data_IF_433177217646
#
_entry.id   IF_433177217646
#
_cell.length_a   1.000
_cell.length_b   1.000
_cell.length_c   1.000
_cell.angle_alpha   90.00
_cell.angle_beta   90.00
_cell.angle_gamma   90.00
#
_symmetry.space_group_name_H-M   'P 1'
#
loop_
_entity.id
_entity.type
_entity.pdbx_description
1 polymer ?
#
# COMPACT_ATOMS: atom_id res chain seq x y z
N UNK A 1 -23.99 -5.74 -13.74
CA UNK A 1 -22.83 -4.86 -13.22
C UNK A 1 -23.02 -5.12 -12.02
N UNK A 2 -22.17 -4.95 -11.44
CA UNK A 2 -21.57 -4.98 -9.21
C UNK A 2 -22.45 -3.71 -8.80
N UNK A 3 -22.43 -2.57 -9.55
CA UNK A 3 -23.05 -1.24 -9.50
C UNK A 3 -24.68 -1.06 -9.06
N UNK A 4 -24.91 -2.75 -10.02
CA UNK A 4 -26.87 -3.04 -9.67
C UNK A 4 -27.10 -3.48 -8.77
N UNK A 5 -26.30 -4.57 -8.08
CA UNK A 5 -26.74 -5.77 -7.30
C UNK A 5 -26.63 -5.29 -5.92
N UNK A 6 -27.19 -3.92 -5.30
CA UNK A 6 -27.36 -3.69 -3.99
C UNK A 6 -25.98 -3.49 -3.20
N UNK A 7 -24.86 -3.59 -3.56
CA UNK A 7 -23.97 -2.93 -2.87
C UNK A 7 -23.69 -1.63 -2.60
N UNK A 8 -23.41 -1.58 -0.72
CA UNK A 8 -23.50 0.23 -0.83
C UNK A 8 -22.12 0.85 -0.75
N UNK A 9 -20.90 0.12 -1.29
CA UNK A 9 -19.62 0.15 -1.25
C UNK A 9 -19.05 -1.10 -2.18
N UNK A 10 -18.21 -0.45 -3.46
CA UNK A 10 -17.57 -0.86 -4.23
C UNK A 10 -15.92 -0.13 -4.56
N UNK A 11 -15.26 -1.31 -3.93
CA UNK A 11 -13.29 -1.06 -3.68
C UNK A 11 -12.77 -1.29 -5.30
N UNK A 12 -11.56 -0.80 -6.23
CA UNK A 12 -11.34 -1.03 -7.07
C UNK A 12 -9.70 -1.50 -6.60
N UNK A 13 -9.92 -2.52 -6.41
CA UNK A 13 -8.22 -3.27 -6.18
C UNK A 13 -7.67 -3.41 -7.88
N UNK A 14 -6.73 -2.39 -7.94
CA UNK A 14 -6.03 -2.05 -9.19
C UNK A 14 -4.72 -1.42 -8.91
N UNK A 15 -3.26 -2.59 -9.75
CA UNK A 15 -2.47 -1.50 -9.77
C UNK A 15 -2.06 -0.90 -10.59
N UNK A 16 -3.10 -0.39 -11.79
CA UNK A 16 -3.31 0.39 -12.75
C UNK A 16 -4.24 1.41 -12.36
N UNK A 17 -3.87 2.53 -13.15
CA UNK A 17 -4.66 3.76 -12.91
C UNK A 17 -6.18 3.69 -14.26
N UNK A 18 -6.99 2.75 -13.48
CA UNK A 18 -8.23 2.62 -14.60
C UNK A 18 -8.81 3.91 -14.68
N UNK A 19 -9.30 4.68 -15.49
CA UNK A 19 -9.80 5.97 -15.91
C UNK A 19 -11.06 5.57 -16.47
N UNK A 20 -11.78 6.62 -16.15
CA UNK A 20 -13.44 6.53 -16.54
C UNK A 20 -14.73 5.59 -15.96
N UNK A 21 -13.64 5.13 -14.32
CA UNK A 21 -14.58 4.27 -14.00
C UNK A 21 -15.65 4.63 -13.07
N UNK A 22 -16.92 4.31 -12.89
CA UNK A 22 -17.94 5.23 -11.90
C UNK A 22 -19.01 4.92 -11.42
N UNK A 23 -19.33 4.40 -10.35
CA UNK A 23 -20.17 3.82 -9.72
C UNK A 23 -21.64 4.91 -10.09
N UNK A 24 -22.65 4.34 -10.00
CA UNK A 24 -23.88 5.52 -9.84
C UNK A 24 -24.88 5.12 -8.47
N UNK A 25 -24.79 4.07 -8.49
CA UNK A 25 -25.31 3.81 -7.05
C UNK A 25 -24.78 3.46 -6.26
N UNK A 26 -23.51 3.42 -5.86
CA UNK A 26 -22.49 2.56 -5.27
C UNK A 26 -21.22 3.83 -4.71
N UNK A 27 -20.77 3.63 -3.81
CA UNK A 27 -19.57 4.81 -3.88
C UNK A 27 -18.42 3.77 -3.89
N UNK A 28 -17.70 4.41 -4.99
CA UNK A 28 -16.40 3.49 -5.63
C UNK A 28 -15.48 4.02 -4.72
N UNK A 29 -14.80 3.24 -4.00
CA UNK A 29 -13.27 3.62 -3.44
C UNK A 29 -12.20 3.22 -4.48
N UNK A 30 -11.28 4.23 -5.04
CA UNK A 30 -10.04 4.02 -5.63
C UNK A 30 -9.18 4.25 -5.16
N UNK A 31 -8.56 3.02 -4.36
CA UNK A 31 -7.22 2.97 -3.05
C UNK A 31 -6.07 3.59 -4.09
N UNK A 32 -5.85 3.50 -5.26
CA UNK A 32 -4.58 4.80 -5.79
C UNK A 32 -4.87 6.07 -5.81
N UNK A 33 -5.98 6.47 -5.82
CA UNK A 33 -6.28 8.35 -5.60
C UNK A 33 -6.38 8.58 -3.91
N UNK A 34 -6.41 7.35 -2.75
CA UNK A 34 -6.89 7.62 -1.77
C UNK A 34 -5.77 7.31 -0.73
N UNK A 35 -5.02 6.45 -1.23
CA UNK A 35 -3.69 5.64 -0.09
C UNK A 35 -2.68 6.66 -0.58
N UNK A 36 -2.04 7.63 -1.66
CA UNK A 36 -1.39 7.74 -1.52
C UNK A 36 -0.98 9.44 -0.58
N UNK A 37 -1.87 10.38 -1.15
CA UNK A 37 -2.24 11.22 -0.25
C UNK A 37 -2.58 11.29 1.12
N UNK A 38 -3.16 9.94 1.90
CA UNK A 38 -3.41 9.38 3.21
C UNK A 38 -1.98 9.48 4.04
N UNK A 39 -1.29 8.51 3.23
CA UNK A 39 0.13 8.43 3.67
C UNK A 39 0.87 9.44 3.52
N UNK A 40 1.12 10.23 3.09
CA UNK A 40 1.54 11.87 2.93
C UNK A 40 1.38 12.32 4.12
N UNK A 41 0.02 12.28 4.40
CA UNK A 41 -0.75 13.49 5.58
C UNK A 41 -0.61 12.47 6.86
N UNK A 42 -0.10 11.14 6.90
CA UNK A 42 0.42 10.22 7.88
C UNK A 42 1.93 10.98 8.49
N UNK A 43 2.71 10.54 7.06
CA UNK A 43 3.78 10.27 7.88
C UNK A 43 5.02 11.43 7.83
N UNK A 44 4.08 12.46 7.78
CA UNK A 44 4.43 13.95 8.24
C UNK A 44 6.14 14.47 7.84
N UNK A 45 7.06 14.50 6.91
CA UNK A 45 8.42 14.33 7.08
C UNK A 45 9.51 12.84 7.14
N UNK A 46 8.89 12.29 7.47
CA UNK A 46 9.29 10.60 8.06
C UNK A 46 9.97 10.16 6.50
N UNK A 47 10.90 9.40 6.86
CA UNK A 47 11.19 8.91 5.26
C UNK A 47 10.68 7.17 4.96
N UNK A 48 9.66 7.18 3.95
CA UNK A 48 8.95 6.05 3.70
C UNK A 48 10.27 4.91 2.92
N UNK A 49 9.96 3.85 3.75
CA UNK A 49 10.90 2.89 2.75
C UNK A 49 9.05 1.47 1.96
N UNK A 50 9.29 1.35 0.79
CA UNK A 50 8.63 0.86 0.00
C UNK A 50 9.01 -0.38 -0.41
N UNK A 51 8.54 -1.50 0.36
CA UNK A 51 8.46 -2.93 -0.12
C UNK A 51 7.39 -3.67 -1.61
N UNK A 52 8.76 -3.55 -2.72
CA UNK A 52 8.08 -3.81 -3.86
C UNK A 52 7.84 -5.19 -4.66
N UNK A 53 7.19 -5.78 -4.58
CA UNK A 53 6.94 -7.28 -4.96
C UNK A 53 8.10 -8.02 -6.15
N UNK A 54 8.05 -7.25 -7.45
CA UNK A 54 8.79 -7.23 -8.34
C UNK A 54 9.53 -5.89 -8.81
N UNK A 55 10.55 -6.02 -9.87
CA UNK A 55 11.10 -4.59 -10.05
C UNK A 55 10.37 -4.02 -11.39
N UNK A 56 10.01 -4.81 -11.81
CA UNK A 56 8.84 -4.10 -12.93
C UNK A 56 7.86 -3.12 -12.78
N UNK A 57 7.41 -3.41 -11.29
CA UNK A 57 6.33 -2.28 -10.62
C UNK A 57 7.37 -0.92 -10.08
N UNK A 58 8.62 -0.80 -10.31
CA UNK A 58 9.08 0.58 -9.83
C UNK A 58 9.07 1.45 -10.24
N UNK A 59 8.94 2.02 -11.43
CA UNK A 59 8.38 2.63 -12.04
C UNK A 59 7.27 3.10 -11.87
N UNK A 60 6.45 2.16 -11.71
CA UNK A 60 4.90 2.56 -11.30
C UNK A 60 5.05 2.82 -9.93
N UNK A 61 5.81 2.26 -8.64
CA UNK A 61 5.68 3.20 -7.56
C UNK A 61 6.29 4.20 -7.66
N UNK A 62 7.46 4.49 -8.01
CA UNK A 62 8.02 5.60 -7.78
C UNK A 62 7.22 6.74 -8.52
N UNK A 63 6.01 6.79 -9.51
CA UNK A 63 4.97 7.98 -9.94
C UNK A 63 4.19 7.75 -8.78
N UNK A 64 3.54 6.83 -8.41
CA UNK A 64 2.20 6.75 -7.56
C UNK A 64 2.67 7.54 -6.19
N UNK A 65 4.29 7.53 -5.93
CA UNK A 65 4.27 8.16 -4.37
C UNK A 65 4.70 9.43 -4.81
N UNK A 66 4.81 10.01 -5.73
CA UNK A 66 5.25 11.63 -5.99
C UNK A 66 4.43 12.64 -5.17
N UNK A 67 3.93 12.36 -4.59
CA UNK A 67 3.04 13.08 -3.58
C UNK A 67 3.95 13.24 -2.14
N UNK A 68 4.85 12.47 -1.84
CA UNK A 68 5.65 12.23 -0.62
C UNK A 68 6.29 13.80 -0.69
N UNK A 69 6.20 14.03 0.48
CA UNK A 69 7.18 15.25 0.31
C UNK A 69 8.82 14.54 0.58
N UNK A 70 9.36 13.88 0.71
CA UNK A 70 10.32 13.11 0.46
C UNK A 70 10.50 11.74 -0.17
N UNK A 71 11.21 11.75 -1.62
CA UNK A 71 11.32 10.40 -2.24
C UNK A 71 11.31 9.31 -1.39
N UNK A 72 10.64 8.42 -1.68
CA UNK A 72 10.84 6.69 -0.63
C UNK A 72 11.84 5.87 -1.37
N UNK A 73 12.82 5.03 -0.29
CA UNK A 73 13.85 4.41 -0.95
C UNK A 73 12.92 3.00 -0.94
N UNK A 74 13.82 2.20 -1.89
CA UNK A 74 12.95 0.95 -1.75
C UNK A 74 13.67 -0.34 -1.63
N UNK A 75 13.06 -1.44 -1.67
CA UNK A 75 13.47 -2.77 -1.61
C UNK A 75 12.48 -3.87 -2.15
N UNK A 76 13.21 -4.90 -2.61
CA UNK A 76 12.31 -5.99 -3.58
C UNK A 76 12.21 -7.11 -2.50
N UNK A 77 10.93 -7.68 -2.11
CA UNK A 77 10.81 -8.78 -1.74
C UNK A 77 9.10 -9.24 -2.49
N UNK A 78 8.98 -10.21 -2.66
CA UNK A 78 7.89 -11.00 -3.15
C UNK A 78 6.89 -11.47 -2.26
N UNK A 79 6.11 -11.77 -2.14
CA UNK A 79 4.80 -11.62 -1.12
C UNK A 79 4.43 -13.18 -1.50
N UNK A 80 4.58 -13.69 -2.51
CA UNK A 80 3.51 -15.06 -3.12
C UNK A 80 4.87 -15.61 -2.63
N UNK A 81 6.19 -15.67 -3.56
CA UNK A 81 6.65 -16.30 -3.57
C UNK A 81 8.31 -16.71 -3.01
N UNK A 82 8.56 -15.34 -2.32
CA UNK A 82 9.54 -15.25 -1.40
C UNK A 82 9.35 -15.67 0.28
N UNK A 83 10.86 -16.28 0.62
CA UNK A 83 10.76 -16.66 2.28
C UNK A 83 10.31 -14.86 3.18
N UNK A 84 10.19 -16.04 4.52
CA UNK A 84 9.74 -14.39 5.09
C UNK A 84 11.38 -13.97 6.25
N UNK A 85 12.64 -14.44 5.78
CA UNK A 85 13.43 -14.01 5.95
C UNK A 85 13.86 -12.62 4.85
N UNK A 86 13.50 -13.16 3.49
CA UNK A 86 13.95 -12.52 2.21
C UNK A 86 12.78 -11.06 2.74
N UNK A 87 11.69 -11.00 3.06
CA UNK A 87 10.89 -9.86 3.70
C UNK A 87 11.53 -8.95 4.87
N UNK A 88 12.21 -10.04 5.35
CA UNK A 88 12.89 -9.53 6.71
C UNK A 88 14.34 -8.81 6.32
N UNK A 89 15.13 -9.14 5.70
CA UNK A 89 16.35 -8.88 4.94
C UNK A 89 15.87 -7.17 3.77
N UNK A 90 14.66 -7.52 2.96
CA UNK A 90 14.19 -6.30 2.20
C UNK A 90 13.69 -5.02 3.25
N UNK A 91 13.14 -5.33 4.99
CA UNK A 91 12.61 -4.48 5.62
C UNK A 91 14.05 -3.82 6.32
N UNK A 92 15.05 -4.26 6.44
CA UNK A 92 16.62 -3.97 7.11
C UNK A 92 17.20 -3.06 6.15
N UNK A 93 17.30 -3.76 4.72
CA UNK A 93 17.88 -2.54 3.76
C UNK A 93 17.19 -1.21 3.70
N UNK A 94 15.65 -1.39 4.06
CA UNK A 94 15.39 0.04 4.02
C UNK A 94 15.64 0.92 5.31
N UNK A 95 15.45 0.20 6.06
CA UNK A 95 16.38 0.90 7.76
C UNK A 95 17.24 1.32 7.43
N UNK A 96 18.19 0.57 6.99
CA UNK A 96 19.79 0.98 6.54
C UNK A 96 20.19 2.34 5.47
N UNK A 97 19.04 2.55 4.40
CA UNK A 97 18.76 3.54 3.49
C UNK A 97 17.49 4.77 4.60
N UNK A 98 17.94 4.81 5.94
CA UNK A 98 16.92 5.79 6.64
C UNK A 98 15.59 5.20 6.57
N UNK A 99 14.80 4.92 6.31
CA UNK A 99 13.48 4.10 6.29
C UNK A 99 13.60 4.45 8.10
N UNK A 100 12.16 5.44 7.77
CA UNK A 100 11.55 5.64 9.33
C UNK A 100 10.16 4.95 9.51
N UNK A 101 8.99 4.41 8.42
CA UNK A 101 8.03 4.01 8.11
C UNK A 101 7.89 2.84 6.42
N UNK A 102 7.79 1.82 6.91
CA UNK A 102 7.56 0.68 6.06
C UNK A 102 6.21 0.82 5.26
N UNK A 103 6.43 0.38 4.28
CA UNK A 103 5.31 0.68 3.61
C UNK A 103 4.85 -0.89 2.47
N UNK A 104 3.70 -1.63 2.64
CA UNK A 104 3.57 -2.91 1.82
C UNK A 104 2.45 -2.29 1.15
N UNK A 105 2.96 -2.23 -0.45
CA UNK A 105 1.76 -1.68 -1.16
C UNK A 105 1.55 -2.74 -2.54
N UNK A 106 1.05 -3.63 -2.56
CA UNK A 106 0.32 -4.45 -3.28
C UNK A 106 -0.61 -5.54 -2.91
N UNK A 107 -1.35 -5.65 -4.07
CA UNK A 107 -2.24 -7.10 -3.80
C UNK A 107 -1.85 -8.04 -3.12
N UNK A 108 -0.87 -8.68 -3.37
CA UNK A 108 -0.08 -9.87 -2.54
C UNK A 108 0.46 -9.60 -1.08
N UNK A 109 0.36 -8.12 -0.67
CA UNK A 109 0.91 -8.14 0.99
C UNK A 109 -0.14 -8.28 1.51
N UNK A 110 -0.18 -8.96 2.90
CA UNK A 110 -1.32 -9.10 3.94
C UNK A 110 -0.73 -9.07 5.23
N UNK A 111 -1.59 -9.17 5.95
CA UNK A 111 -1.34 -8.64 7.59
C UNK A 111 0.08 -9.76 8.20
N UNK A 112 0.00 -10.80 7.96
CA UNK A 112 1.17 -11.86 8.04
C UNK A 112 2.46 -10.88 7.99
N UNK A 113 2.80 -10.52 6.47
CA UNK A 113 3.74 -9.81 6.09
C UNK A 113 4.08 -8.16 6.74
N UNK A 114 3.26 -7.80 7.25
CA UNK A 114 3.15 -6.79 8.37
C UNK A 114 3.61 -7.07 9.51
N UNK A 115 2.80 -8.13 10.11
CA UNK A 115 3.43 -8.62 11.81
C UNK A 115 4.72 -9.23 11.62
N UNK A 116 5.19 -9.92 10.61
CA UNK A 116 6.97 -10.24 10.47
C UNK A 116 7.29 -8.81 10.54
N UNK A 117 7.44 -8.58 9.69
CA UNK A 117 8.46 -7.32 9.94
C UNK A 117 7.84 -6.46 10.84
N UNK A 118 7.11 -6.15 11.57
CA UNK A 118 6.86 -5.38 13.05
C UNK A 118 7.33 -5.64 13.84
N UNK A 119 7.39 -7.29 13.73
CA UNK A 119 8.53 -8.39 15.00
C UNK A 119 9.45 -7.77 14.83
N UNK A 120 10.16 -8.04 13.30
CA UNK A 120 11.55 -7.86 13.26
C UNK A 120 12.60 -6.50 13.61
N UNK A 121 11.74 -5.66 13.06
CA UNK A 121 12.03 -4.05 12.67
C UNK A 121 11.33 -3.37 14.04
N UNK A 122 12.22 -1.96 14.25
CA UNK A 122 11.64 -1.09 15.09
C UNK A 122 11.31 0.71 14.55
N UNK A 123 9.98 -0.33 13.24
CA UNK A 123 9.15 0.84 12.62
C UNK A 123 8.18 0.58 12.36
N UNK A 124 7.24 1.53 12.33
CA UNK A 124 5.55 1.36 11.71
C UNK A 124 5.83 1.06 10.37
N UNK A 125 5.06 -0.44 10.39
CA UNK A 125 5.02 -1.01 9.08
C UNK A 125 3.10 -0.48 9.06
N UNK A 126 3.01 0.48 7.27
CA UNK A 126 1.75 0.10 6.87
C UNK A 126 1.19 -0.61 5.94
N UNK A 127 0.45 -0.80 5.75
CA UNK A 127 -1.04 -1.84 4.76
C UNK A 127 -1.72 -1.26 3.65
N UNK A 128 -1.69 -1.42 2.23
CA UNK A 128 -2.39 -0.19 1.80
C UNK A 128 -4.06 -0.88 1.75
N UNK A 129 -4.22 -2.30 2.03
CA UNK A 129 -5.34 -2.94 1.73
C UNK A 129 -6.12 -2.87 3.08
N UNK A 130 -5.10 -2.88 4.14
CA UNK A 130 -5.82 -2.35 5.43
C UNK A 130 -5.92 -1.29 5.59
N UNK A 131 -5.27 -0.07 5.12
CA UNK A 131 -5.75 1.20 4.95
C UNK A 131 -7.18 1.49 4.50
N UNK A 132 -7.46 1.25 3.36
CA UNK A 132 -8.76 1.03 2.41
C UNK A 132 -9.94 0.38 3.19
N UNK A 133 -9.40 -0.58 3.70
CA UNK A 133 -10.70 -1.75 3.94
C UNK A 133 -11.02 -1.18 5.54
N UNK A 134 -10.38 -0.24 6.28
CA UNK A 134 -10.67 0.37 7.13
C UNK A 134 -11.38 1.76 7.30
N UNK A 135 -10.54 2.39 6.10
CA UNK A 135 -11.83 3.29 5.48
C UNK A 135 -13.28 3.42 4.76
N UNK A 136 -13.30 1.78 4.19
CA UNK A 136 -14.47 1.63 3.65
C UNK A 136 -15.76 1.01 4.96
N UNK A 137 -14.91 0.71 5.90
CA UNK A 137 -15.86 0.11 7.28
C UNK A 137 -16.32 1.42 7.70
N UNK A 138 -16.29 2.52 7.88
CA UNK A 138 -16.54 3.42 7.80
C UNK A 138 -17.57 3.95 7.72
N UNK A 139 -18.10 3.61 5.66
CA UNK A 139 -19.15 3.76 5.11
C UNK A 139 -20.00 2.83 5.01
N UNK A 140 -20.12 1.69 5.79
CA UNK A 140 -21.10 0.74 6.77
C UNK A 140 -21.73 1.24 7.64
N UNK A 141 -23.31 1.20 7.25
CA UNK A 141 -24.23 1.83 8.19
C UNK A 141 -25.16 0.43 9.06
#
# INVERSE_FOLDING_TARGET
MLDNQGYDVIILMSTAAIKSMAARNSILLEPLRIIPPLVASIVDGHQVGVIVPVAELLAAQEKKWQVLQMPPVYSLANPVHGSEQQLIDAGQALLDQGADVIMLDCLGFHQRHRDILQQALDVPVLLSNVLIARLASELLV
#
